data_IF_178151557373
#
_entry.id   IF_178151557373
#
_cell.length_a   1.000
_cell.length_b   1.000
_cell.length_c   1.000
_cell.angle_alpha   90.00
_cell.angle_beta   90.00
_cell.angle_gamma   90.00
#
_symmetry.space_group_name_H-M   'P 1'
#
loop_
_entity.id
_entity.type
_entity.pdbx_description
1 polymer ?
#
# COMPACT_ATOMS: atom_id res chain seq x y z
N UNK A 1 -32.90 -2.88 12.38
CA UNK A 1 -31.94 -3.38 12.48
C UNK A 1 -31.35 -4.76 12.52
N UNK A 2 -31.45 -5.15 11.04
CA UNK A 2 -30.70 -6.55 11.12
C UNK A 2 -29.01 -6.38 10.61
N UNK A 3 -28.34 -6.33 11.14
CA UNK A 3 -26.68 -6.28 10.96
C UNK A 3 -26.47 -8.27 10.83
N UNK A 4 -26.60 -8.29 9.77
CA UNK A 4 -25.63 -9.89 9.12
C UNK A 4 -24.42 -9.66 9.77
N UNK A 5 -23.92 -10.66 10.75
CA UNK A 5 -22.15 -10.54 11.01
C UNK A 5 -21.65 -11.75 10.42
N UNK A 6 -21.44 -11.34 8.86
CA UNK A 6 -21.08 -12.74 8.10
C UNK A 6 -19.50 -12.64 8.70
N UNK A 7 -18.79 -13.36 9.39
CA UNK A 7 -17.40 -13.55 9.72
C UNK A 7 -16.40 -14.92 9.79
N UNK A 8 -16.27 -14.93 8.57
CA UNK A 8 -15.53 -16.36 8.05
C UNK A 8 -14.26 -15.76 8.13
N UNK A 9 -12.86 -15.97 8.61
CA UNK A 9 -11.65 -15.94 8.96
C UNK A 9 -11.33 -16.91 7.26
N UNK A 10 -10.51 -15.76 6.87
CA UNK A 10 -9.72 -16.54 5.97
C UNK A 10 -8.42 -16.36 5.53
N UNK A 11 -7.10 -16.86 5.38
CA UNK A 11 -6.20 -17.05 5.36
C UNK A 11 -5.63 -17.13 3.85
N UNK A 12 -4.91 -16.16 3.78
CA UNK A 12 -3.84 -16.57 2.28
C UNK A 12 -2.51 -16.58 1.84
N UNK A 13 -1.28 -16.07 2.07
CA UNK A 13 0.12 -16.32 1.24
C UNK A 13 0.36 -15.41 0.08
N UNK A 14 1.18 -14.88 0.09
CA UNK A 14 1.34 -14.09 -1.00
C UNK A 14 2.83 -14.13 -1.33
N UNK A 15 3.50 -14.94 -2.17
CA UNK A 15 4.91 -15.27 -2.47
C UNK A 15 5.21 -14.09 -3.17
N UNK A 16 6.31 -13.39 -3.50
CA UNK A 16 6.63 -11.78 -3.91
C UNK A 16 8.23 -13.34 -5.22
N UNK A 17 8.28 -13.13 -6.16
CA UNK A 17 9.31 -13.89 -6.84
C UNK A 17 9.97 -12.43 -7.83
N UNK A 18 11.27 -12.04 -7.18
CA UNK A 18 12.26 -10.70 -7.65
C UNK A 18 12.27 -11.20 -9.53
N UNK A 19 12.40 -12.76 -9.35
CA UNK A 19 13.01 -12.89 -11.34
C UNK A 19 12.25 -12.87 -11.70
N UNK A 20 10.65 -12.58 -11.82
CA UNK A 20 9.89 -12.58 -12.59
C UNK A 20 9.24 -11.13 -12.79
N UNK A 21 10.23 -10.14 -12.44
CA UNK A 21 9.82 -8.35 -12.13
C UNK A 21 11.09 -8.07 -13.41
N UNK A 22 10.72 -7.90 -14.81
CA UNK A 22 11.57 -7.27 -15.64
C UNK A 22 12.41 -5.48 -15.27
N UNK A 23 13.88 -5.81 -15.29
CA UNK A 23 14.49 -4.82 -15.51
C UNK A 23 14.38 -3.49 -14.54
N UNK A 24 13.34 -2.92 -13.97
CA UNK A 24 12.97 -1.58 -13.06
C UNK A 24 12.95 -2.01 -11.65
N UNK A 25 13.99 -1.68 -11.02
CA UNK A 25 13.93 -2.22 -9.97
C UNK A 25 12.80 -1.35 -8.46
N UNK A 26 11.71 -1.85 -9.31
CA UNK A 26 10.55 -0.44 -8.34
C UNK A 26 9.92 -1.84 -7.93
N UNK A 27 9.71 -1.67 -6.50
CA UNK A 27 8.73 -2.88 -5.79
C UNK A 27 7.30 -2.54 -6.39
N UNK A 28 6.38 -3.77 -6.17
CA UNK A 28 5.22 -4.18 -6.90
C UNK A 28 4.25 -2.99 -5.64
N UNK A 29 3.58 -2.51 -6.31
CA UNK A 29 2.25 -1.76 -5.72
C UNK A 29 1.76 -2.97 -5.11
N UNK A 30 1.02 -2.34 -3.61
CA UNK A 30 0.35 -3.50 -2.35
C UNK A 30 -0.99 -3.83 -3.31
N UNK A 31 -0.71 -5.38 -2.85
CA UNK A 31 -2.06 -6.26 -3.47
C UNK A 31 -3.42 -5.48 -3.01
N UNK A 32 -4.17 -4.99 -4.00
CA UNK A 32 -5.65 -5.08 -3.73
C UNK A 32 -6.34 -6.39 -3.59
N UNK A 33 -7.72 -5.99 -2.60
CA UNK A 33 -8.33 -6.65 -2.35
C UNK A 33 -9.63 -6.33 -2.78
N UNK A 34 -10.41 -7.12 -3.54
CA UNK A 34 -12.10 -6.39 -3.75
C UNK A 34 -12.84 -7.49 -3.47
N UNK A 35 -14.14 -6.40 -2.60
CA UNK A 35 -15.46 -7.08 -2.37
C UNK A 35 -16.49 -7.13 -2.99
N UNK A 36 -17.26 -7.83 -3.29
CA UNK A 36 -18.27 -8.21 -3.76
C UNK A 36 -19.76 -8.33 -2.57
N UNK A 37 -20.21 -7.59 -2.43
CA UNK A 37 -21.17 -7.90 -0.96
C UNK A 37 -22.24 -8.57 -1.52
N UNK A 38 -22.86 -9.35 -1.82
CA UNK A 38 -24.17 -10.07 -2.19
C UNK A 38 -24.56 -10.55 -0.89
N UNK A 39 -26.98 -10.59 -1.13
CA UNK A 39 -27.31 -10.72 -0.30
C UNK A 39 -28.25 -11.92 -1.00
N UNK A 40 -28.73 -12.87 0.13
CA UNK A 40 -30.10 -13.83 -0.78
C UNK A 40 -31.22 -14.06 0.24
N UNK A 41 -32.26 -13.26 -0.12
CA UNK A 41 -33.63 -13.55 0.54
C UNK A 41 -34.30 -14.91 0.87
N UNK A 42 -35.38 -14.81 0.99
CA UNK A 42 -36.46 -15.94 1.91
C UNK A 42 -36.87 -16.29 0.33
N UNK A 43 -36.98 -15.78 -0.83
CA UNK A 43 -37.75 -16.45 -2.00
C UNK A 43 -36.22 -16.80 -2.58
N UNK A 44 -34.98 -17.12 -2.07
CA UNK A 44 -33.79 -17.45 -3.06
C UNK A 44 -33.15 -16.57 -4.02
N UNK A 45 -33.69 -15.17 -3.92
CA UNK A 45 -33.17 -14.15 -5.08
C UNK A 45 -31.58 -13.69 -4.79
N UNK A 46 -31.09 -14.25 -5.43
CA UNK A 46 -29.38 -13.30 -5.22
C UNK A 46 -29.66 -11.84 -5.41
N UNK A 47 -28.73 -10.82 -4.93
CA UNK A 47 -28.88 -9.62 -5.33
C UNK A 47 -27.34 -8.74 -5.03
N UNK A 48 -26.51 -8.20 -5.94
CA UNK A 48 -25.51 -7.25 -5.18
C UNK A 48 -25.95 -5.90 -4.76
N UNK A 49 -25.81 -5.96 -3.09
CA UNK A 49 -25.44 -4.85 -2.79
C UNK A 49 -24.11 -3.83 -2.44
N UNK A 50 -23.29 -4.38 -3.02
CA UNK A 50 -22.58 -3.63 -3.05
C UNK A 50 -21.00 -3.99 -3.52
N UNK A 51 -20.17 -3.48 -3.67
CA UNK A 51 -18.66 -3.14 -4.28
C UNK A 51 -17.85 -2.43 -3.75
N UNK A 52 -16.86 -3.02 -2.82
CA UNK A 52 -15.57 -2.13 -2.07
C UNK A 52 -14.31 -2.42 -2.64
N UNK A 53 -13.39 -2.01 -1.99
CA UNK A 53 -12.16 -2.33 -2.50
C UNK A 53 -11.15 -1.66 -1.18
N UNK A 54 -10.14 -2.56 -0.77
CA UNK A 54 -9.45 -1.82 0.03
C UNK A 54 -7.77 -2.49 -0.65
N UNK A 55 -6.56 -1.89 -0.47
CA UNK A 55 -5.19 -1.78 -0.58
C UNK A 55 -4.61 -2.50 0.82
N UNK A 56 -4.17 -3.62 0.82
CA UNK A 56 -2.81 -3.98 1.85
C UNK A 56 -2.24 -3.24 2.53
N UNK A 57 -2.71 -2.73 3.84
CA UNK A 57 -1.74 -2.15 4.18
C UNK A 57 -0.20 -2.50 4.23
N UNK A 58 0.65 -1.73 3.73
CA UNK A 58 2.08 -1.24 3.70
C UNK A 58 2.98 -1.91 4.69
N UNK A 59 2.15 -1.92 5.92
CA UNK A 59 3.24 -1.83 7.31
C UNK A 59 2.55 -3.45 7.80
N UNK A 60 3.30 -3.94 8.47
CA UNK A 60 2.34 -5.15 9.88
C UNK A 60 1.75 -4.87 10.64
N UNK A 61 1.02 -5.36 10.98
CA UNK A 61 -0.14 -5.03 11.98
C UNK A 61 -1.19 -5.87 11.62
N UNK A 62 -2.40 -4.97 12.90
CA UNK A 62 -3.73 -5.02 13.19
C UNK A 62 -4.48 -4.21 12.66
N UNK A 63 -5.53 -4.44 11.68
CA UNK A 63 -5.99 -3.26 11.07
C UNK A 63 -7.69 -3.58 11.21
N UNK A 64 -8.39 -2.28 11.68
CA UNK A 64 -10.08 -2.46 11.67
C UNK A 64 -10.03 -1.12 10.73
N UNK A 65 -10.71 -1.74 9.36
CA UNK A 65 -11.46 -0.37 8.42
C UNK A 65 -12.76 -0.44 8.38
N UNK A 66 -13.35 0.48 8.35
CA UNK A 66 -15.03 0.55 7.86
C UNK A 66 -14.90 1.13 6.53
N UNK A 67 -14.89 0.29 5.20
CA UNK A 67 -15.15 0.50 3.71
C UNK A 67 -16.49 0.65 3.18
N UNK A 68 -16.71 1.85 2.66
CA UNK A 68 -17.76 2.50 2.14
C UNK A 68 -18.15 1.43 1.01
N UNK A 69 -19.34 1.10 1.02
CA UNK A 69 -20.28 0.33 -0.63
C UNK A 69 -20.80 1.27 -0.78
N UNK A 70 -20.74 0.78 -2.61
CA UNK A 70 -21.46 1.60 -3.43
C UNK A 70 -22.13 0.36 -4.76
N UNK A 71 -22.99 0.64 -5.29
CA UNK A 71 -23.51 -0.40 -6.54
C UNK A 71 -23.84 0.39 -7.86
N UNK A 72 -23.47 0.10 -8.66
CA UNK A 72 -23.68 0.35 -9.70
C UNK A 72 -25.62 0.42 -10.17
N UNK A 73 -25.85 1.76 -10.95
CA UNK A 73 -27.08 2.28 -10.42
C UNK A 73 -27.81 2.18 -11.92
N UNK A 74 -28.83 1.89 -12.51
CA UNK A 74 -29.31 1.35 -14.03
C UNK A 74 -30.19 3.08 -14.07
N UNK A 75 -30.46 3.66 -15.05
CA UNK A 75 -31.25 4.50 -15.74
C UNK A 75 -32.37 4.40 -15.60
N UNK A 76 -32.95 3.60 -15.78
CA UNK A 76 -34.28 3.25 -15.41
C UNK A 76 -34.56 2.77 -14.03
N UNK A 77 -36.01 3.73 -13.53
CA UNK A 77 -37.05 2.83 -12.43
C UNK A 77 -36.92 1.30 -12.37
N UNK A 78 -37.35 0.74 -13.81
CA UNK A 78 -37.61 -1.06 -14.11
C UNK A 78 -36.18 -1.76 -13.54
N UNK A 79 -35.10 -1.04 -12.93
CA UNK A 79 -33.65 -1.37 -13.02
C UNK A 79 -33.95 -1.54 -11.64
N UNK A 80 -34.74 -0.81 -10.61
CA UNK A 80 -34.98 -0.94 -9.29
C UNK A 80 -35.95 -2.12 -8.92
N UNK A 81 -37.24 -1.61 -9.62
CA UNK A 81 -38.21 -3.05 -9.94
C UNK A 81 -37.94 -4.41 -9.84
N UNK A 82 -37.13 -4.81 -10.61
CA UNK A 82 -36.75 -5.52 -11.07
C UNK A 82 -35.73 -6.40 -10.20
N UNK A 83 -34.58 -5.55 -9.56
CA UNK A 83 -34.09 -5.92 -7.87
C UNK A 83 -34.71 -5.99 -6.56
N UNK A 84 -35.79 -5.51 -6.37
CA UNK A 84 -36.43 -5.36 -5.44
C UNK A 84 -37.52 -6.85 -5.45
N UNK A 85 -38.01 -7.21 -6.61
CA UNK A 85 -39.11 -8.30 -6.88
C UNK A 85 -38.54 -9.20 -8.03
N UNK A 86 -37.61 -9.63 -8.45
CA UNK A 86 -36.57 -10.35 -9.38
C UNK A 86 -35.48 -10.60 -8.64
N UNK A 87 -34.98 -9.99 -7.97
CA UNK A 87 -33.36 -10.11 -7.37
C UNK A 87 -32.23 -9.49 -8.49
N UNK A 88 -32.87 -9.03 -9.60
CA UNK A 88 -32.04 -8.70 -10.54
C UNK A 88 -31.26 -7.52 -10.42
N UNK A 89 -29.64 -7.72 -10.32
CA UNK A 89 -29.16 -6.56 -9.96
C UNK A 89 -27.67 -6.25 -11.24
N UNK A 90 -27.90 -5.17 -11.74
CA UNK A 90 -26.93 -4.48 -12.52
C UNK A 90 -25.47 -4.98 -11.72
N UNK A 91 -24.90 -5.55 -12.47
CA UNK A 91 -23.58 -6.24 -11.72
C UNK A 91 -22.09 -5.18 -12.62
N UNK A 92 -20.95 -5.33 -12.32
CA UNK A 92 -19.77 -5.12 -12.90
C UNK A 92 -19.47 -6.24 -13.75
N UNK A 93 -18.66 -5.94 -15.51
CA UNK A 93 -18.59 -6.95 -15.72
C UNK A 93 -17.12 -7.19 -15.45
N UNK A 94 -16.19 -6.51 -14.79
CA UNK A 94 -14.48 -6.34 -13.87
C UNK A 94 -15.48 -5.70 -13.10
N UNK A 95 -14.53 -6.87 -12.03
CA UNK A 95 -14.49 -6.16 -10.09
C UNK A 95 -13.55 -5.23 -10.12
N UNK A 96 -12.42 -5.04 -11.04
CA UNK A 96 -11.44 -4.14 -10.96
C UNK A 96 -11.78 -3.02 -11.29
N UNK A 97 -12.65 -2.70 -11.99
CA UNK A 97 -13.54 -1.13 -12.31
C UNK A 97 -13.90 -0.56 -10.50
N UNK A 98 -13.70 -0.88 -9.56
CA UNK A 98 -14.14 -0.58 -8.43
C UNK A 98 -12.85 -0.25 -8.07
N UNK A 99 -11.72 -0.41 -8.35
CA UNK A 99 -10.91 0.71 -8.61
C UNK A 99 -10.42 0.98 -10.16
N UNK A 100 -9.26 1.76 -10.10
CA UNK A 100 -8.70 2.10 -11.24
C UNK A 100 -8.22 0.54 -11.65
N UNK A 101 -8.42 0.34 -12.73
CA UNK A 101 -8.35 -1.23 -13.24
C UNK A 101 -6.83 -0.90 -13.68
N UNK A 102 -5.50 -1.69 -13.55
CA UNK A 102 -4.54 -2.45 -13.70
C UNK A 102 -4.07 -1.61 -14.94
N UNK A 103 -4.73 -1.41 -16.21
CA UNK A 103 -4.90 -1.33 -17.41
C UNK A 103 -4.70 0.24 -17.81
N UNK A 104 -5.02 1.05 -16.72
CA UNK A 104 -5.23 2.29 -17.01
C UNK A 104 -4.14 3.14 -15.37
N UNK A 105 -3.59 2.16 -15.06
CA UNK A 105 -2.56 2.36 -14.23
C UNK A 105 -1.24 2.71 -14.57
N UNK A 106 -0.77 2.54 -15.64
CA UNK A 106 0.19 2.54 -16.22
C UNK A 106 0.77 3.78 -16.47
N UNK A 107 1.94 4.15 -16.35
CA UNK A 107 2.26 5.29 -16.27
C UNK A 107 2.89 5.12 -17.96
N UNK A 108 3.25 4.41 -18.65
CA UNK A 108 2.81 4.63 -20.27
C UNK A 108 1.95 4.56 -21.01
N UNK A 109 0.92 4.41 -20.39
CA UNK A 109 -0.98 4.47 -20.68
C UNK A 109 -1.32 5.99 -20.63
N UNK A 110 -0.18 6.70 -19.99
CA UNK A 110 -1.09 8.32 -19.32
C UNK A 110 -1.79 8.77 -20.45
N UNK A 111 -2.17 8.30 -21.99
CA UNK A 111 -2.51 8.98 -23.23
C UNK A 111 -4.44 7.98 -23.10
N UNK A 112 -4.81 7.33 -22.54
CA UNK A 112 -6.02 6.67 -22.60
C UNK A 112 -6.87 6.76 -21.32
N UNK A 113 -7.86 8.15 -21.38
CA UNK A 113 -8.29 8.69 -20.16
C UNK A 113 -9.43 7.52 -19.86
N UNK A 114 -9.62 7.12 -18.62
CA UNK A 114 -10.81 6.10 -18.19
C UNK A 114 -11.82 6.49 -17.99
N UNK A 115 -12.55 6.45 -19.21
CA UNK A 115 -13.93 7.36 -19.48
C UNK A 115 -15.46 6.58 -18.22
N UNK A 116 -15.57 7.33 -17.46
CA UNK A 116 -16.63 6.71 -16.28
C UNK A 116 -17.84 7.48 -16.81
N UNK A 117 -17.91 8.06 -17.84
CA UNK A 117 -19.29 9.13 -18.29
C UNK A 117 -20.41 8.33 -18.17
N UNK A 118 -21.73 8.45 -18.02
CA UNK A 118 -22.89 8.13 -17.58
C UNK A 118 -23.01 6.88 -16.66
N UNK A 119 -21.85 6.33 -16.05
CA UNK A 119 -21.88 5.53 -15.17
C UNK A 119 -22.69 6.08 -13.59
N UNK A 120 -23.79 5.57 -13.19
CA UNK A 120 -24.45 5.80 -11.87
C UNK A 120 -23.93 5.11 -10.87
N UNK A 121 -24.05 5.69 -9.80
CA UNK A 121 -23.31 4.93 -8.90
C UNK A 121 -24.50 5.10 -7.11
N UNK A 122 -24.81 4.18 -6.16
CA UNK A 122 -26.10 4.48 -5.19
C UNK A 122 -24.86 3.87 -4.30
N UNK A 123 -24.72 4.71 -3.05
CA UNK A 123 -24.23 4.12 -1.88
C UNK A 123 -25.21 3.58 -1.10
N UNK A 124 -24.57 2.45 -0.59
CA UNK A 124 -25.72 0.88 -0.11
C UNK A 124 -25.43 1.29 1.56
N UNK A 125 -23.92 0.78 1.70
CA UNK A 125 -23.60 0.59 3.41
C UNK A 125 -22.03 0.82 3.29
N UNK A 126 -22.19 0.15 4.89
CA UNK A 126 -20.33 0.00 5.45
C UNK A 126 -20.29 -1.32 5.35
N UNK A 127 -18.53 -1.80 4.96
CA UNK A 127 -18.02 -3.21 5.55
C UNK A 127 -17.26 -2.79 5.91
N UNK A 128 -17.21 -3.23 7.29
CA UNK A 128 -16.26 -3.53 8.35
C UNK A 128 -15.17 -5.02 8.19
N UNK A 129 -14.00 -4.67 8.05
CA UNK A 129 -13.21 -5.81 7.71
C UNK A 129 -12.20 -5.68 8.66
N UNK A 130 -11.72 -6.80 9.28
CA UNK A 130 -10.35 -7.33 10.36
C UNK A 130 -9.14 -7.37 9.65
N UNK A 131 -8.50 -6.98 9.71
CA UNK A 131 -7.03 -7.58 8.59
C UNK A 131 -6.03 -7.65 9.50
N UNK A 132 -5.20 -8.84 9.82
CA UNK A 132 -3.56 -8.90 10.21
C UNK A 132 -2.84 -9.07 9.46
N UNK A 133 -1.79 -8.45 9.21
CA UNK A 133 -1.33 -8.66 8.05
C UNK A 133 0.46 -8.79 8.83
N UNK A 134 0.67 -9.91 7.87
CA UNK A 134 2.14 -10.02 8.52
C UNK A 134 3.59 -10.39 7.35
N UNK A 135 4.26 -9.93 7.11
CA UNK A 135 5.62 -9.75 6.40
C UNK A 135 6.58 -10.44 7.10
N UNK A 136 6.65 -11.64 5.79
CA UNK A 136 7.89 -12.39 5.85
C UNK A 136 9.14 -11.85 4.77
N UNK A 137 9.47 -10.67 5.28
CA UNK A 137 10.44 -9.63 4.62
C UNK A 137 11.24 -8.64 5.36
N UNK A 138 12.43 -8.20 5.22
CA UNK A 138 12.83 -7.03 5.77
C UNK A 138 13.32 -5.97 4.61
N UNK A 139 13.38 -6.55 3.40
CA UNK A 139 13.80 -5.52 2.32
C UNK A 139 12.54 -5.04 2.32
N UNK A 140 11.62 -5.52 1.76
CA UNK A 140 10.13 -5.18 1.77
C UNK A 140 9.70 -4.00 2.45
N UNK A 141 9.36 -5.14 3.86
CA UNK A 141 9.23 -3.63 4.96
C UNK A 141 10.02 -2.92 5.11
N UNK A 142 11.07 -2.41 4.78
CA UNK A 142 11.98 -1.45 4.84
C UNK A 142 12.26 -0.34 3.98
N UNK A 143 11.78 -0.88 2.39
CA UNK A 143 11.19 0.06 1.26
C UNK A 143 9.96 0.72 1.66
N UNK A 144 9.01 -0.27 1.95
CA UNK A 144 7.69 0.45 2.23
C UNK A 144 7.62 1.35 2.81
N UNK A 145 8.35 1.29 4.10
CA UNK A 145 8.56 2.09 5.12
C UNK A 145 9.21 3.73 4.78
N UNK A 146 10.07 3.56 3.75
CA UNK A 146 11.17 4.36 3.18
C UNK A 146 9.93 5.08 2.46
N UNK A 147 8.82 4.38 1.27
CA UNK A 147 8.20 5.17 0.51
C UNK A 147 7.25 5.90 1.11
N UNK A 148 6.50 5.31 2.18
CA UNK A 148 5.46 6.12 3.30
C UNK A 148 6.31 6.96 3.83
N UNK A 149 7.65 7.01 4.17
CA UNK A 149 8.60 8.10 4.96
C UNK A 149 8.46 8.89 3.48
N UNK A 150 8.91 9.17 2.64
CA UNK A 150 8.99 9.95 1.25
C UNK A 150 7.70 10.86 1.21
N UNK A 151 6.14 9.75 1.08
CA UNK A 151 4.99 10.44 1.34
C UNK A 151 4.86 11.25 2.10
N UNK A 152 5.27 10.79 3.05
CA UNK A 152 4.83 11.73 4.67
C UNK A 152 6.04 13.32 5.01
N UNK A 153 7.08 12.79 4.44
CA UNK A 153 8.41 13.90 3.78
C UNK A 153 7.69 14.97 3.27
N UNK A 154 7.55 14.45 1.60
CA UNK A 154 6.73 15.83 0.98
C UNK A 154 5.73 16.26 1.12
N UNK A 155 5.07 15.85 2.23
CA UNK A 155 4.17 17.05 3.41
C UNK A 155 4.86 18.08 3.79
N UNK A 156 5.71 18.05 4.40
CA UNK A 156 6.08 18.48 5.80
C UNK A 156 7.54 18.20 5.75
N UNK A 157 8.73 19.60 5.14
CA UNK A 157 9.89 19.21 4.39
C UNK A 157 11.37 19.15 5.68
N UNK A 158 10.82 18.38 6.41
CA UNK A 158 12.02 17.15 7.30
C UNK A 158 12.62 16.76 6.86
N UNK A 159 12.75 16.43 5.41
CA UNK A 159 14.10 15.99 4.81
C UNK A 159 15.16 16.28 4.35
N UNK A 160 14.35 17.72 4.39
CA UNK A 160 16.16 18.70 4.32
C UNK A 160 16.80 19.07 6.16
N UNK A 161 15.98 18.84 6.82
CA UNK A 161 16.37 18.50 8.08
C UNK A 161 17.41 17.76 8.44
N UNK A 162 17.02 16.36 8.16
CA UNK A 162 17.32 15.07 8.57
C UNK A 162 18.45 14.81 7.63
N UNK A 163 18.61 15.41 6.58
CA UNK A 163 19.62 15.71 5.71
C UNK A 163 20.98 16.45 6.01
N UNK A 164 20.18 17.24 6.06
CA UNK A 164 21.83 18.05 7.03
C UNK A 164 22.24 17.87 8.56
N UNK A 165 21.93 17.09 9.58
CA UNK A 165 22.25 16.51 10.61
C UNK A 165 22.68 15.37 9.66
N UNK A 166 22.26 14.22 9.32
CA UNK A 166 23.30 13.28 8.61
C UNK A 166 25.04 13.76 7.92
N UNK A 167 24.59 14.64 7.21
CA UNK A 167 25.65 15.64 6.45
C UNK A 167 26.76 15.87 7.64
N UNK A 168 26.03 16.45 8.99
CA UNK A 168 27.44 17.05 10.11
C UNK A 168 27.66 15.83 10.76
N UNK A 169 26.99 14.78 10.92
CA UNK A 169 27.45 13.43 12.16
C UNK A 169 28.51 13.05 10.89
N UNK A 170 28.69 13.05 9.96
CA UNK A 170 29.39 12.65 8.59
C UNK A 170 30.41 13.54 8.25
N UNK A 171 30.51 14.82 8.86
CA UNK A 171 31.32 15.42 9.02
C UNK A 171 31.95 15.75 9.76
N UNK A 172 31.65 15.36 11.02
CA UNK A 172 31.86 15.13 12.63
C UNK A 172 32.83 14.27 12.74
N UNK A 173 32.38 12.99 12.57
CA UNK A 173 33.14 11.52 12.30
C UNK A 173 34.38 12.03 11.20
N UNK A 174 34.56 12.19 10.24
CA UNK A 174 35.81 12.53 9.34
C UNK A 174 36.57 13.23 10.06
N UNK A 175 36.62 14.79 10.69
CA UNK A 175 36.78 15.32 11.25
C UNK A 175 37.90 14.61 12.66
N UNK A 176 36.97 13.78 13.58
CA UNK A 176 37.81 12.64 14.69
C UNK A 176 38.46 11.91 14.19
N UNK A 177 38.16 11.46 12.64
CA UNK A 177 39.34 10.40 12.60
C UNK A 177 40.58 11.32 11.78
N UNK A 178 40.93 11.89 11.49
CA UNK A 178 41.58 12.88 11.02
C UNK A 178 42.71 13.41 12.54
N UNK A 179 41.80 14.04 13.26
CA UNK A 179 42.52 14.23 14.72
C UNK A 179 43.30 12.77 15.20
N UNK A 180 42.23 11.87 15.55
CA UNK A 180 43.16 10.77 15.59
C UNK A 180 44.77 10.44 14.72
N UNK A 181 44.37 10.79 13.71
CA UNK A 181 45.83 10.05 12.49
C UNK A 181 46.71 11.22 12.87
N UNK A 182 46.95 12.41 13.22
CA UNK A 182 47.45 13.50 13.27
C UNK A 182 47.91 13.15 15.06
N UNK A 183 46.81 12.45 16.43
CA UNK A 183 47.62 12.05 17.24
C UNK A 183 48.78 11.01 17.24
N UNK A 184 48.34 10.12 16.77
CA UNK A 184 49.39 9.16 16.69
C UNK A 184 50.21 9.30 15.99
N UNK A 185 50.42 10.02 14.67
CA UNK A 185 51.67 10.47 14.06
C UNK A 185 52.43 11.47 14.91
N UNK A 186 51.88 12.33 15.76
CA UNK A 186 52.48 13.01 16.59
C UNK A 186 53.41 12.19 17.62
N UNK A 187 52.51 10.90 18.20
CA UNK A 187 52.81 9.88 19.06
C UNK A 187 54.16 9.59 18.93
N UNK A 188 54.17 8.92 17.36
CA UNK A 188 55.04 8.31 16.84
C UNK A 188 56.53 9.10 16.60
N UNK A 189 56.30 10.16 16.81
CA UNK A 189 57.31 11.28 16.20
C UNK A 189 58.19 11.16 18.12
N UNK A 190 57.21 11.39 18.70
CA UNK A 190 58.15 11.36 20.38
C UNK A 190 58.51 10.14 20.77
N UNK A 191 58.63 9.29 20.48
CA UNK A 191 59.15 8.23 20.61
C UNK A 191 60.52 7.63 20.31
N UNK A 192 61.43 7.86 21.19
CA UNK A 192 63.11 8.25 20.87
C UNK A 192 63.75 7.07 20.27
N UNK A 193 64.05 6.93 18.96
CA UNK A 193 65.01 5.83 18.43
C UNK A 193 65.95 5.61 19.39
N UNK A 194 65.55 4.17 19.98
CA UNK A 194 66.73 3.50 20.84
C UNK A 194 67.55 2.80 19.87
N UNK A 195 68.80 3.26 19.45
CA UNK A 195 69.65 3.34 18.61
C UNK A 195 69.97 1.66 19.60
N UNK A 196 70.00 0.40 18.87
CA UNK A 196 71.16 -0.58 18.76
C UNK A 196 72.04 -0.39 18.17
N UNK A 197 73.53 -0.11 18.89
CA UNK A 197 74.48 -0.43 18.47
C UNK A 197 74.70 -2.07 18.91
N UNK A 198 75.11 -3.06 17.86
CA UNK A 198 75.48 -3.76 17.43
C UNK A 198 76.38 -4.08 16.34
#
# INVERSE_FOLDING_TARGET
DDVVYYSHPFEFELWYKPALVSADHELPRMPKIYFQVASQDVWNRHRVEGYTYIDIPSLPGFYNEELSCWRPRGDSIFNELRRFYIGGSNELEDISYVSIPKQFESEKNNNTPLSRFGFRTVSTGLLNIRLNVVFQSQTLAMEHTKRLGARSANRYGFDAFMSNINAAIDAFQQAKKRALEVRESTLQLLTPKTNTYE
#
